data_IF_373549442517
#
_entry.id   IF_373549442517
#
_cell.length_a   1.000
_cell.length_b   1.000
_cell.length_c   1.000
_cell.angle_alpha   90.00
_cell.angle_beta   90.00
_cell.angle_gamma   90.00
#
_symmetry.space_group_name_H-M   'P 1'
#
loop_
_entity.id
_entity.type
_entity.pdbx_description
1 polymer ?
#
# COMPACT_ATOMS: atom_id res chain seq x y z
N UNK A 1 34.32 -77.60 29.60
CA UNK A 1 33.39 -77.13 28.65
C UNK A 1 32.67 -76.25 28.37
N UNK A 2 33.22 -75.15 27.85
CA UNK A 2 32.72 -74.74 26.67
C UNK A 2 31.29 -74.23 26.38
N UNK A 3 31.13 -73.00 26.03
CA UNK A 3 29.75 -72.65 25.95
C UNK A 3 29.86 -70.53 25.69
N UNK A 4 30.17 -70.18 24.90
CA UNK A 4 30.50 -68.54 24.55
C UNK A 4 29.13 -68.50 23.85
N UNK A 5 28.70 -67.73 24.67
CA UNK A 5 27.53 -66.95 24.54
C UNK A 5 27.90 -65.24 23.74
N UNK A 6 27.61 -65.48 22.43
CA UNK A 6 27.90 -64.23 21.65
C UNK A 6 26.55 -63.47 21.65
N UNK A 7 26.58 -62.36 22.86
CA UNK A 7 25.83 -61.47 22.81
C UNK A 7 25.98 -60.29 21.56
N UNK A 8 24.61 -60.67 20.67
CA UNK A 8 24.24 -59.90 19.37
C UNK A 8 24.29 -58.02 20.00
N UNK A 9 25.27 -57.65 19.43
CA UNK A 9 25.36 -55.96 19.44
C UNK A 9 24.02 -55.51 18.72
N UNK A 10 23.12 -54.69 19.80
CA UNK A 10 22.05 -54.26 19.03
C UNK A 10 22.92 -52.92 18.41
N UNK A 11 22.20 -53.32 16.93
CA UNK A 11 22.49 -51.86 15.86
C UNK A 11 21.56 -50.36 16.83
N UNK A 12 22.02 -49.95 17.73
CA UNK A 12 21.19 -48.83 18.42
C UNK A 12 21.51 -47.54 16.73
N UNK A 13 20.50 -47.69 16.19
CA UNK A 13 19.87 -47.17 15.07
C UNK A 13 19.86 -45.70 15.80
N UNK A 14 21.04 -45.11 15.40
CA UNK A 14 21.36 -43.73 15.50
C UNK A 14 20.14 -42.84 14.54
N UNK A 15 19.22 -42.97 14.77
CA UNK A 15 18.17 -41.93 14.16
C UNK A 15 18.44 -40.88 15.17
N UNK A 16 19.89 -40.40 14.92
CA UNK A 16 20.05 -38.31 14.97
C UNK A 16 19.01 -37.88 15.07
N UNK A 17 17.98 -37.51 16.26
CA UNK A 17 16.75 -37.30 15.98
C UNK A 17 17.30 -35.47 15.45
N UNK A 18 17.00 -35.10 14.40
CA UNK A 18 17.05 -33.43 13.85
C UNK A 18 16.79 -32.46 15.10
N UNK A 19 17.82 -32.33 15.23
CA UNK A 19 17.20 -30.98 16.21
C UNK A 19 16.74 -30.10 15.55
N UNK A 20 15.41 -29.79 15.37
CA UNK A 20 14.79 -29.04 14.99
C UNK A 20 14.78 -27.53 15.25
N UNK A 21 15.32 -27.38 16.62
CA UNK A 21 15.19 -26.11 16.99
C UNK A 21 16.04 -25.15 16.72
N UNK A 22 17.32 -25.33 16.02
CA UNK A 22 17.99 -24.25 15.07
C UNK A 22 17.06 -24.02 14.06
N UNK A 23 15.98 -24.60 13.51
CA UNK A 23 15.36 -24.93 12.06
C UNK A 23 14.27 -23.39 12.60
N UNK A 24 13.90 -24.06 13.49
CA UNK A 24 12.84 -22.95 14.25
C UNK A 24 12.69 -21.60 14.60
N UNK A 25 14.33 -21.54 14.99
CA UNK A 25 14.78 -20.54 15.39
C UNK A 25 14.62 -19.42 14.44
N UNK A 26 15.56 -20.03 13.10
CA UNK A 26 16.04 -19.20 11.91
C UNK A 26 14.50 -19.13 11.52
N UNK A 27 13.47 -19.86 11.36
CA UNK A 27 12.11 -19.90 10.40
C UNK A 27 11.05 -18.35 11.25
N UNK A 28 11.44 -18.42 13.00
CA UNK A 28 10.55 -17.41 13.20
C UNK A 28 11.83 -15.90 13.27
N UNK A 29 12.77 -16.09 13.27
CA UNK A 29 13.67 -14.58 12.52
C UNK A 29 13.33 -14.24 11.16
N UNK A 30 12.96 -14.98 10.77
CA UNK A 30 12.88 -14.47 9.13
C UNK A 30 11.68 -14.35 9.17
N UNK A 31 10.41 -14.96 9.70
CA UNK A 31 8.96 -13.84 9.82
C UNK A 31 9.07 -12.92 10.50
N UNK A 32 9.80 -12.78 11.83
CA UNK A 32 9.58 -11.19 12.04
C UNK A 32 10.30 -10.07 11.41
N UNK A 33 11.28 -10.09 10.69
CA UNK A 33 11.82 -9.68 9.70
C UNK A 33 11.02 -9.30 8.54
N UNK A 34 10.54 -10.56 7.75
CA UNK A 34 9.15 -10.09 6.75
C UNK A 34 7.86 -9.26 7.48
N UNK A 35 7.76 -9.24 8.69
CA UNK A 35 6.77 -8.56 9.02
C UNK A 35 6.93 -7.49 9.50
N UNK A 36 8.00 -7.34 9.79
CA UNK A 36 9.11 -5.39 9.62
C UNK A 36 9.47 -4.91 8.72
N UNK A 37 9.83 -5.91 7.46
CA UNK A 37 10.09 -5.41 6.12
C UNK A 37 8.93 -5.17 5.21
N UNK A 38 7.92 -5.90 5.55
CA UNK A 38 6.79 -5.83 4.88
C UNK A 38 5.81 -4.57 5.51
N UNK A 39 5.67 -4.13 6.60
CA UNK A 39 5.26 -2.75 6.90
C UNK A 39 5.85 -1.76 6.27
N UNK A 40 7.05 -1.55 5.49
CA UNK A 40 7.67 -0.64 5.02
C UNK A 40 7.23 -0.66 3.08
N UNK A 41 7.11 -1.67 2.83
CA UNK A 41 6.40 -1.96 1.67
C UNK A 41 5.03 -0.88 1.42
N UNK A 42 4.50 -1.21 2.38
CA UNK A 42 2.37 -0.76 2.41
C UNK A 42 2.87 0.88 2.72
N UNK A 43 4.08 1.35 3.20
CA UNK A 43 4.13 2.34 3.51
C UNK A 43 4.52 3.68 2.37
N UNK A 44 4.44 3.16 1.24
CA UNK A 44 5.04 4.06 0.05
C UNK A 44 3.71 4.56 -0.44
N UNK A 45 3.14 4.54 0.36
CA UNK A 45 1.86 6.07 0.39
C UNK A 45 2.68 7.07 0.74
N UNK A 46 3.49 8.47 -0.26
CA UNK A 46 3.87 9.30 0.39
C UNK A 46 3.27 9.98 1.42
N UNK A 47 3.98 10.36 2.58
CA UNK A 47 3.47 11.25 3.41
C UNK A 47 2.99 12.44 2.72
N UNK A 48 1.48 12.69 2.65
CA UNK A 48 1.01 14.15 2.01
C UNK A 48 1.43 14.73 3.25
N UNK A 49 2.62 15.67 3.09
CA UNK A 49 3.03 17.18 4.31
C UNK A 49 0.96 17.90 3.92
N UNK A 50 0.22 17.13 4.59
CA UNK A 50 -0.96 18.39 4.95
C UNK A 50 -0.30 19.47 5.52
N UNK A 51 -0.46 21.07 5.61
CA UNK A 51 -0.05 21.89 5.95
C UNK A 51 -0.96 21.77 7.16
N UNK A 52 -0.49 22.16 8.36
CA UNK A 52 -1.21 21.97 9.61
C UNK A 52 -1.63 23.15 9.39
N UNK A 53 -2.58 23.68 9.18
CA UNK A 53 -3.96 24.83 9.15
C UNK A 53 -4.53 24.76 10.69
N UNK A 54 -3.95 25.08 11.75
CA UNK A 54 -4.36 25.74 13.02
C UNK A 54 -5.75 25.25 12.92
N UNK A 55 -5.74 24.44 14.23
CA UNK A 55 -6.35 24.08 15.52
C UNK A 55 -8.02 24.10 14.51
N UNK A 56 -8.57 23.20 14.40
CA UNK A 56 -10.15 22.22 14.92
C UNK A 56 -10.20 20.76 14.88
N UNK A 57 -10.45 20.25 15.81
CA UNK A 57 -10.95 18.78 16.15
C UNK A 57 -11.12 18.32 15.11
N UNK A 58 -10.69 18.09 14.11
CA UNK A 58 -10.94 17.92 12.79
C UNK A 58 -10.68 16.41 12.25
N UNK A 59 -11.90 15.33 12.57
CA UNK A 59 -11.32 13.76 11.69
C UNK A 59 -11.00 13.92 10.53
N UNK A 60 -9.78 12.81 10.30
CA UNK A 60 -8.87 12.91 9.52
C UNK A 60 -9.81 12.93 7.98
N UNK A 61 -9.66 13.56 7.21
CA UNK A 61 -10.10 13.34 5.98
C UNK A 61 -10.45 12.38 5.20
N UNK A 62 -11.63 11.88 4.89
CA UNK A 62 -11.75 10.51 3.83
C UNK A 62 -10.95 11.33 2.33
N UNK A 63 -9.85 10.22 2.02
CA UNK A 63 -8.94 10.76 0.98
C UNK A 63 -9.55 9.63 -0.13
N UNK A 64 -9.37 10.40 -0.88
CA UNK A 64 -10.04 10.07 -2.44
C UNK A 64 -8.88 9.92 -3.47
N UNK A 65 -8.24 8.69 -3.86
CA UNK A 65 -7.30 8.72 -4.21
C UNK A 65 -7.48 8.11 -6.08
N UNK A 66 -6.81 9.17 -7.15
CA UNK A 66 -7.27 9.16 -8.71
C UNK A 66 -5.55 8.53 -8.67
N UNK A 67 -5.21 7.70 -9.84
CA UNK A 67 -4.57 7.47 -10.66
C UNK A 67 -4.41 7.17 -11.84
N UNK A 68 -3.85 8.68 -12.55
CA UNK A 68 -3.56 7.67 -14.47
C UNK A 68 -2.63 7.52 -15.05
N UNK A 69 -2.46 6.37 -15.80
CA UNK A 69 -1.58 6.09 -16.07
C UNK A 69 -1.04 6.24 -16.88
N UNK A 70 0.00 5.60 -17.87
CA UNK A 70 0.90 6.10 -18.95
C UNK A 70 -0.29 6.04 -20.11
N UNK A 71 -0.89 5.29 -20.11
CA UNK A 71 -1.72 4.69 -21.55
C UNK A 71 -3.04 5.39 -21.47
N UNK A 72 -3.67 6.42 -20.50
CA UNK A 72 -4.67 6.99 -20.01
C UNK A 72 -5.98 6.63 -18.65
N UNK A 73 -5.60 5.24 -18.71
CA UNK A 73 -6.04 4.33 -18.02
C UNK A 73 -6.79 5.23 -16.47
N UNK A 74 -7.84 5.35 -15.95
CA UNK A 74 -8.05 5.90 -14.48
C UNK A 74 -7.99 4.64 -13.71
N UNK A 75 -7.49 5.35 -12.72
CA UNK A 75 -7.84 4.12 -11.45
C UNK A 75 -8.44 4.91 -10.24
N UNK A 76 -9.73 4.55 -9.57
CA UNK A 76 -9.89 4.91 -8.50
C UNK A 76 -9.86 4.26 -6.95
N UNK A 77 -9.23 4.76 -6.11
CA UNK A 77 -8.72 4.04 -5.02
C UNK A 77 -8.04 2.72 -4.91
N UNK A 78 -7.46 2.80 -6.23
CA UNK A 78 -6.83 1.55 -6.93
C UNK A 78 -7.60 0.30 -7.63
N UNK A 79 -9.09 0.74 -8.04
CA UNK A 79 -9.49 0.04 -8.55
C UNK A 79 -9.70 1.15 -10.00
N UNK A 80 -9.82 -0.25 -11.21
CA UNK A 80 -10.20 0.69 -12.54
C UNK A 80 -11.37 0.98 -12.56
N UNK A 81 -11.66 2.41 -13.17
CA UNK A 81 -12.38 3.18 -13.09
C UNK A 81 -13.04 4.55 -14.32
N UNK A 82 -13.86 4.70 -14.39
CA UNK A 82 -13.78 5.79 -15.73
C UNK A 82 -14.24 7.00 -15.15
N UNK A 83 -14.09 8.46 -16.14
CA UNK A 83 -14.36 9.87 -15.66
C UNK A 83 -15.97 9.80 -15.03
N UNK A 84 -16.74 8.97 -15.09
CA UNK A 84 -18.12 9.19 -15.13
C UNK A 84 -18.60 8.18 -13.72
N UNK A 85 -17.51 7.36 -13.61
CA UNK A 85 -17.89 7.33 -12.02
C UNK A 85 -17.02 8.09 -11.29
N UNK A 86 -16.42 8.84 -11.04
CA UNK A 86 -15.88 9.71 -9.92
C UNK A 86 -16.97 10.13 -9.05
N UNK A 87 -17.98 10.70 -9.76
CA UNK A 87 -18.81 11.55 -8.62
C UNK A 87 -19.33 10.52 -7.73
N UNK A 88 -19.72 9.04 -8.34
CA UNK A 88 -20.19 8.07 -7.29
C UNK A 88 -19.68 7.70 -6.82
N UNK A 89 -18.40 7.75 -7.11
CA UNK A 89 -17.37 7.16 -5.73
C UNK A 89 -16.96 8.32 -4.96
N UNK A 90 -16.92 9.59 -5.10
CA UNK A 90 -17.24 11.00 -4.28
C UNK A 90 -18.44 10.48 -3.51
N UNK A 91 -19.67 10.24 -3.84
CA UNK A 91 -21.12 9.98 -3.07
C UNK A 91 -21.33 9.34 -2.19
N UNK A 92 -20.20 8.23 -2.20
CA UNK A 92 -19.72 6.72 -1.31
C UNK A 92 -18.63 7.48 -0.67
N UNK A 93 -17.76 7.71 -1.09
CA UNK A 93 -16.94 8.37 0.37
C UNK A 93 -17.58 9.38 1.43
N UNK A 94 -18.58 9.98 0.53
CA UNK A 94 -19.10 11.11 2.04
C UNK A 94 -20.17 10.41 2.70
N UNK A 95 -20.63 9.48 1.66
CA UNK A 95 -21.64 8.46 2.66
C UNK A 95 -21.04 7.98 3.80
N UNK A 96 -20.30 7.42 3.78
CA UNK A 96 -19.22 6.23 4.65
C UNK A 96 -18.63 7.22 5.95
N UNK A 97 -18.23 8.80 5.85
CA UNK A 97 -17.81 9.40 5.90
C UNK A 97 -18.92 9.99 7.28
N UNK A 98 -19.90 10.01 6.71
CA UNK A 98 -21.37 10.95 7.69
C UNK A 98 -21.82 9.39 7.96
N UNK A 99 -21.94 8.62 8.26
CA UNK A 99 -22.32 7.46 9.05
C UNK A 99 -21.03 7.12 10.23
N UNK A 100 -19.99 7.43 9.94
CA UNK A 100 -18.56 7.51 11.44
C UNK A 100 -19.38 8.66 12.31
N UNK A 101 -20.32 9.43 11.81
CA UNK A 101 -20.46 11.08 12.54
C UNK A 101 -19.49 12.29 12.82
N UNK A 102 -19.06 12.25 11.69
CA UNK A 102 -18.00 13.23 11.52
C UNK A 102 -18.35 14.00 9.98
N UNK A 103 -18.39 15.66 10.33
CA UNK A 103 -18.38 16.03 9.10
C UNK A 103 -17.66 15.24 8.09
N UNK A 104 -18.25 15.50 6.68
CA UNK A 104 -17.18 14.91 5.62
C UNK A 104 -16.35 16.01 5.09
N UNK A 105 -15.49 15.87 5.65
CA UNK A 105 -14.17 17.06 4.90
C UNK A 105 -13.44 15.50 3.69
N UNK A 106 -13.97 15.83 2.64
CA UNK A 106 -12.84 15.18 1.49
C UNK A 106 -11.94 15.73 0.78
N UNK A 107 -10.96 15.10 0.59
CA UNK A 107 -9.83 15.57 0.07
C UNK A 107 -9.81 14.63 -1.07
N UNK A 108 -9.35 14.91 -2.44
CA UNK A 108 -8.66 14.01 -3.61
C UNK A 108 -7.21 14.31 -3.38
N UNK A 109 -6.67 13.32 -3.93
CA UNK A 109 -5.04 12.89 -4.35
C UNK A 109 -5.34 12.84 -6.00
N UNK A 110 -4.82 13.33 -6.38
CA UNK A 110 -4.77 12.64 -8.20
C UNK A 110 -3.20 12.67 -8.71
N UNK A 111 -2.60 11.91 -9.24
CA UNK A 111 -1.41 11.31 -9.56
C UNK A 111 -1.60 10.85 -10.54
N UNK A 112 -0.36 11.24 -11.66
CA UNK A 112 -0.72 10.99 -12.93
C UNK A 112 1.31 10.38 -12.96
N UNK A 113 1.15 9.29 -14.37
CA UNK A 113 2.28 8.86 -14.79
C UNK A 113 3.00 9.65 -15.45
N UNK A 114 4.02 10.00 -15.25
CA UNK A 114 5.00 11.36 -16.04
C UNK A 114 4.65 11.49 -17.85
N UNK A 115 4.35 10.46 -18.47
CA UNK A 115 3.82 10.11 -19.29
C UNK A 115 2.64 10.21 -19.64
N UNK A 116 1.79 9.78 -19.17
CA UNK A 116 0.13 10.20 -18.89
C UNK A 116 -0.28 11.08 -19.90
N UNK A 117 -1.67 11.07 -20.55
CA UNK A 117 -2.09 12.55 -21.06
C UNK A 117 -2.50 12.99 -20.75
N UNK A 118 -2.15 14.25 -20.51
CA UNK A 118 -2.30 15.54 -19.77
C UNK A 118 -4.03 15.99 -19.52
N UNK A 119 -4.68 15.79 -20.39
CA UNK A 119 -6.20 15.69 -20.90
C UNK A 119 -6.83 15.15 -19.92
N UNK A 120 -6.44 13.69 -20.00
CA UNK A 120 -6.79 12.72 -18.80
C UNK A 120 -6.66 12.78 -17.22
N UNK A 121 -5.70 13.66 -17.00
CA UNK A 121 -5.46 14.12 -15.79
C UNK A 121 -6.10 15.61 -15.19
N UNK A 122 -6.10 16.68 -16.53
CA UNK A 122 -6.93 17.73 -16.33
C UNK A 122 -8.70 16.93 -16.20
N UNK A 123 -9.20 16.38 -16.51
CA UNK A 123 -10.59 15.90 -17.25
C UNK A 123 -10.85 15.34 -15.26
N UNK A 124 -10.00 14.78 -14.87
CA UNK A 124 -10.12 13.82 -13.84
C UNK A 124 -10.08 14.86 -12.66
N UNK A 125 -10.00 15.65 -12.41
CA UNK A 125 -9.54 16.88 -11.47
C UNK A 125 -10.66 17.50 -11.47
N UNK A 126 -11.05 17.75 -13.01
CA UNK A 126 -12.53 18.79 -12.96
C UNK A 126 -13.44 18.39 -12.69
N UNK A 127 -13.98 16.69 -12.54
CA UNK A 127 -14.88 15.63 -12.39
C UNK A 127 -14.56 15.70 -10.59
N UNK A 128 -13.48 15.45 -9.80
CA UNK A 128 -13.23 15.86 -8.67
C UNK A 128 -14.25 17.61 -8.10
N UNK A 129 -13.27 17.94 -8.39
CA UNK A 129 -14.14 19.61 -8.24
C UNK A 129 -16.07 19.70 -8.28
N UNK A 130 -16.28 19.25 -9.37
CA UNK A 130 -17.79 19.41 -10.05
C UNK A 130 -18.60 18.30 -9.14
N UNK A 131 -17.40 17.31 -8.34
CA UNK A 131 -18.42 16.32 -7.38
C UNK A 131 -18.20 17.15 -6.20
N UNK A 132 -17.50 18.12 -6.07
CA UNK A 132 -17.40 18.96 -4.47
C UNK A 132 -16.32 18.83 -3.72
N UNK A 133 -15.19 18.24 -4.59
CA UNK A 133 -13.92 18.02 -3.07
C UNK A 133 -13.40 19.26 -3.77
N UNK A 134 -13.15 20.02 -2.39
CA UNK A 134 -12.29 21.42 -2.63
C UNK A 134 -11.19 21.26 -2.32
N UNK A 135 -10.25 20.77 -1.49
CA UNK A 135 -9.18 19.81 -1.26
C UNK A 135 -8.44 19.37 -2.21
N UNK A 136 -7.64 19.65 -3.37
CA UNK A 136 -7.04 18.39 -3.88
C UNK A 136 -5.64 19.15 -3.97
N UNK A 137 -5.12 17.61 -4.06
CA UNK A 137 -3.78 17.38 -3.78
C UNK A 137 -3.12 16.77 -5.38
N UNK A 138 -2.29 16.99 -6.15
CA UNK A 138 -1.57 16.70 -7.36
C UNK A 138 -0.37 16.55 -7.25
N UNK A 139 -0.02 14.68 -7.33
CA UNK A 139 1.59 14.54 -7.82
C UNK A 139 1.45 14.62 -8.66
N UNK A 140 2.63 15.06 -9.36
CA UNK A 140 3.14 15.16 -10.96
C UNK A 140 4.09 14.50 -10.41
N UNK A 141 4.76 13.08 -10.77
CA UNK A 141 6.08 13.03 -10.91
C UNK A 141 7.29 13.60 -11.56
N UNK A 142 8.51 14.83 -11.23
CA UNK A 142 8.98 15.54 -12.35
C UNK A 142 10.00 14.62 -13.18
N UNK A 143 9.68 14.35 -14.67
CA UNK A 143 10.46 13.52 -14.78
C UNK A 143 12.08 13.68 -14.28
N UNK A 144 12.68 12.55 -13.88
CA UNK A 144 14.28 12.73 -13.51
C UNK A 144 14.86 13.56 -14.51
N UNK A 145 15.78 14.21 -13.81
CA UNK A 145 16.31 15.57 -14.58
C UNK A 145 17.76 14.26 -15.33
N UNK A 146 17.71 14.64 -16.67
CA UNK A 146 18.32 13.88 -17.23
C UNK A 146 19.83 14.61 -17.27
N UNK A 147 20.74 14.00 -16.81
CA UNK A 147 22.06 14.73 -16.51
C UNK A 147 23.01 15.12 -17.86
N UNK A 148 22.68 16.66 -17.63
CA UNK A 148 23.10 17.59 -19.02
C UNK A 148 24.95 17.00 -18.71
N UNK A 149 25.26 15.85 -19.80
CA UNK A 149 26.52 15.69 -19.47
C UNK A 149 27.21 16.49 -20.51
N UNK A 150 28.59 17.83 -19.91
CA UNK A 150 29.41 18.60 -20.37
C UNK A 150 29.83 17.99 -21.86
#
# INVERSE_FOLDING_TARGET
>A
MAGGAWGGAGDEELIGGVNVTPIVDVCLTLLVVFIVTASQVVNRSMPVNLPKAASAESSPPSIINIAVARNGDLFVNGAAARLEDIPREVEAARARATASGVEPRLAGFVSADVDAPYGRFAEAVDRLRLAGVSDIALDTQPAPATPTTP
#
